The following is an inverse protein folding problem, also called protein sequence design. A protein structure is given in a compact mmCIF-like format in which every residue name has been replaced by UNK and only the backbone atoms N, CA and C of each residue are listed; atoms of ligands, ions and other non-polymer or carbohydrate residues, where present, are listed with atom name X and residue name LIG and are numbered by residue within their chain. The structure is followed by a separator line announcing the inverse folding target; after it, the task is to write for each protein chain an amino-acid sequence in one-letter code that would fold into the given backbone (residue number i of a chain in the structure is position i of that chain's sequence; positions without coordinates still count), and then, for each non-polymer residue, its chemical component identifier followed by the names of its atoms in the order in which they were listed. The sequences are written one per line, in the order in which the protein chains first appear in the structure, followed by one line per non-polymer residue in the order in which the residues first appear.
data_IF_742336830655
#
_entry.id   IF_742336830655
#
_cell.length_a   1.000
_cell.length_b   1.000
_cell.length_c   1.000
_cell.angle_alpha   90.00
_cell.angle_beta   90.00
_cell.angle_gamma   90.00
#
_symmetry.space_group_name_H-M   'P 1'
#
loop_
_entity.id
_entity.type
_entity.pdbx_description
1 polymer ?
#
# COMPACT_ATOMS: atom_id res chain seq x y z
N UNK A 1 32.77 15.95 19.31
CA UNK A 1 32.39 16.45 18.19
C UNK A 1 31.59 15.61 17.48
N UNK A 2 30.63 14.73 18.05
CA UNK A 2 30.00 13.99 17.35
C UNK A 2 28.16 14.58 16.99
N UNK A 3 28.10 15.23 17.25
CA UNK A 3 26.42 16.08 17.61
C UNK A 3 25.89 16.09 16.37
N UNK A 4 26.40 17.02 15.51
CA UNK A 4 25.76 17.28 14.29
C UNK A 4 25.24 16.41 13.41
N UNK A 5 25.75 14.96 12.85
CA UNK A 5 25.48 14.16 12.52
C UNK A 5 24.07 12.70 12.59
N UNK A 6 24.20 13.52 14.53
CA UNK A 6 22.64 12.92 15.14
C UNK A 6 21.67 13.85 14.94
N UNK A 7 21.85 14.94 15.12
CA UNK A 7 20.55 15.78 15.18
C UNK A 7 20.04 15.91 13.56
N UNK A 8 20.61 15.87 12.31
CA UNK A 8 20.45 15.78 11.00
C UNK A 8 19.53 14.05 11.66
N UNK A 9 20.00 13.39 11.49
CA UNK A 9 19.32 12.02 11.31
C UNK A 9 18.23 11.83 12.40
N UNK A 10 18.31 12.69 13.27
CA UNK A 10 16.69 13.05 14.30
C UNK A 10 15.91 13.50 13.31
N UNK A 11 15.97 14.40 12.90
CA UNK A 11 14.92 15.44 11.82
C UNK A 11 14.38 14.58 10.69
N UNK A 12 15.60 13.94 10.07
CA UNK A 12 15.30 12.98 8.81
C UNK A 12 13.82 11.96 9.59
N UNK A 13 14.53 11.09 10.56
CA UNK A 13 13.79 10.29 11.47
C UNK A 13 12.44 11.10 11.25
N UNK A 14 12.20 12.02 11.80
CA UNK A 14 11.08 12.52 12.28
C UNK A 14 9.76 13.36 10.96
N UNK A 15 10.81 13.40 9.72
CA UNK A 15 10.37 13.59 8.67
C UNK A 15 9.35 12.92 8.11
N UNK A 16 10.19 11.24 8.42
CA UNK A 16 9.84 10.20 7.43
C UNK A 16 8.77 9.56 8.09
N UNK A 17 8.67 9.25 9.85
CA UNK A 17 7.72 9.61 10.73
C UNK A 17 6.48 9.94 10.17
N UNK A 18 6.24 11.49 10.01
CA UNK A 18 5.14 12.01 9.64
C UNK A 18 4.83 11.91 8.46
N UNK A 19 5.47 11.17 7.31
CA UNK A 19 5.57 10.70 5.59
C UNK A 19 4.18 9.50 6.04
N UNK A 20 5.19 8.59 6.75
CA UNK A 20 4.51 7.03 7.15
C UNK A 20 2.98 7.15 7.64
N UNK A 21 2.71 8.18 8.61
CA UNK A 21 1.81 8.45 9.30
C UNK A 21 0.32 8.94 8.68
N UNK A 22 0.58 9.66 7.38
CA UNK A 22 -0.23 10.41 6.35
C UNK A 22 -0.15 8.94 5.49
N UNK A 23 0.49 8.03 4.81
CA UNK A 23 0.47 7.46 3.84
C UNK A 23 -0.44 6.21 4.66
N UNK A 24 -0.18 5.74 5.97
CA UNK A 24 -1.24 4.42 6.94
C UNK A 24 -2.56 5.50 6.86
N UNK A 25 -2.77 6.94 7.20
CA UNK A 25 -4.11 7.10 7.69
C UNK A 25 -5.13 7.20 5.84
N UNK A 26 -4.25 7.54 5.27
CA UNK A 26 -4.59 7.78 3.75
C UNK A 26 -5.48 6.02 3.26
N UNK A 27 -4.56 5.02 3.84
CA UNK A 27 -4.74 3.32 3.52
C UNK A 27 -5.17 3.03 4.07
N UNK A 28 -5.43 3.58 5.55
CA UNK A 28 -7.15 3.06 6.08
C UNK A 28 -8.21 3.59 5.77
N UNK A 29 -8.54 4.88 5.35
CA UNK A 29 -9.79 5.58 4.70
C UNK A 29 -10.05 5.12 3.54
N UNK A 30 -8.87 5.04 2.82
CA UNK A 30 -9.36 3.99 1.76
C UNK A 30 -9.92 2.45 1.44
N UNK A 31 -9.65 1.63 2.16
CA UNK A 31 -9.77 0.70 2.52
C UNK A 31 -10.82 0.14 3.26
N UNK A 32 -11.33 1.31 4.70
CA UNK A 32 -12.61 1.55 5.01
C UNK A 32 -13.45 1.63 4.15
N UNK A 33 -13.15 3.26 2.96
CA UNK A 33 -14.32 3.02 2.63
C UNK A 33 -14.38 2.03 1.26
N UNK A 34 -13.21 1.05 0.42
CA UNK A 34 -13.70 0.42 -0.05
C UNK A 34 -14.61 -0.48 0.53
N UNK A 35 -14.54 -1.61 1.68
CA UNK A 35 -14.94 -2.38 2.05
C UNK A 35 -16.36 -2.46 2.24
N UNK A 36 -16.82 -1.23 2.53
CA UNK A 36 -18.27 -0.26 2.51
C UNK A 36 -18.96 -0.71 1.86
N UNK A 37 -18.58 0.18 0.69
CA UNK A 37 -19.06 0.47 -0.98
C UNK A 37 -19.17 -0.69 -1.42
N UNK A 38 -18.33 -2.01 -1.29
CA UNK A 38 -18.61 -2.83 -2.53
C UNK A 38 -18.53 -4.30 -1.77
N UNK A 39 -19.88 -5.01 -1.84
CA UNK A 39 -19.96 -6.49 -1.12
C UNK A 39 -18.86 -7.55 -1.58
N UNK A 40 -17.92 -7.30 -2.68
CA UNK A 40 -16.73 -8.49 -3.08
C UNK A 40 -15.72 -7.50 -3.80
N UNK A 41 -14.54 -7.44 -3.56
CA UNK A 41 -13.50 -7.31 -4.30
C UNK A 41 -12.44 -8.46 -4.93
N UNK A 42 -11.69 -8.25 -5.91
CA UNK A 42 -11.03 -8.42 -6.58
C UNK A 42 -9.91 -7.70 -6.70
N UNK A 43 -8.47 -8.41 -5.98
CA UNK A 43 -7.17 -7.43 -5.68
C UNK A 43 -6.04 -8.37 -6.66
N UNK A 44 -5.89 -8.11 -7.90
CA UNK A 44 -4.89 -8.58 -8.11
C UNK A 44 -3.48 -8.54 -7.66
N UNK A 45 -2.55 -9.90 -7.36
CA UNK A 45 -1.25 -9.71 -7.17
C UNK A 45 -0.77 -9.44 -8.12
N UNK A 46 -1.07 -8.22 -8.69
CA UNK A 46 0.29 -7.55 -10.00
C UNK A 46 1.95 -7.88 -8.86
N UNK A 47 1.99 -8.32 -10.21
CA UNK A 47 3.93 -8.40 -10.16
C UNK A 47 4.01 -6.71 -10.27
N UNK A 48 4.40 -6.35 -9.19
CA UNK A 48 4.50 -4.53 -9.61
C UNK A 48 6.04 -4.33 -9.75
N UNK A 49 6.52 -5.35 -10.03
CA UNK A 49 7.79 -4.94 -10.36
C UNK A 49 8.01 -4.34 -11.74
N UNK A 50 6.95 -4.76 -12.71
CA UNK A 50 7.00 -4.29 -14.54
C UNK A 50 6.67 -3.00 -14.36
N UNK A 51 5.78 -2.55 -13.63
CA UNK A 51 5.01 -1.06 -13.34
C UNK A 51 6.21 -0.25 -12.62
N UNK A 52 7.21 -0.19 -12.15
CA UNK A 52 7.77 0.36 -11.24
C UNK A 52 9.08 -0.02 -11.64
N UNK A 53 9.40 -0.51 -12.95
CA UNK A 53 11.30 -0.23 -13.58
C UNK A 53 11.40 1.10 -14.27
N UNK A 54 10.32 2.40 -14.01
CA UNK A 54 11.02 4.05 -14.17
C UNK A 54 11.64 4.47 -13.25
N UNK A 55 11.88 3.48 -12.22
CA UNK A 55 12.36 4.43 -10.69
C UNK A 55 13.44 3.22 -10.08
N UNK A 56 14.77 3.63 -10.19
CA UNK A 56 15.79 3.06 -9.02
C UNK A 56 16.09 3.68 -7.95
N UNK A 57 15.11 3.52 -6.76
CA UNK A 57 15.11 3.22 -5.62
C UNK A 57 13.91 3.58 -4.74
N UNK A 58 12.54 3.04 -6.06
CA UNK A 58 11.18 3.57 -5.44
C UNK A 58 10.62 1.81 -5.07
N UNK A 59 11.47 1.05 -6.34
CA UNK A 59 10.57 -0.39 -6.03
C UNK A 59 10.57 -0.73 -4.89
N UNK A 60 11.53 -0.98 -3.83
CA UNK A 60 11.03 -1.81 -2.60
C UNK A 60 10.30 -1.48 -1.87
N UNK A 61 10.22 0.29 -2.16
CA UNK A 61 9.10 0.94 -0.65
C UNK A 61 7.49 0.64 -1.43
N UNK A 62 7.57 0.75 -2.64
CA UNK A 62 6.18 0.56 -3.18
C UNK A 62 5.53 -0.68 -3.04
N UNK A 63 6.82 -1.76 -3.35
CA UNK A 63 6.44 -2.73 -2.78
C UNK A 63 5.67 -2.89 -1.70
N UNK A 64 6.44 -2.51 -0.50
CA UNK A 64 5.85 -2.86 0.58
C UNK A 64 4.41 -1.92 1.04
N UNK A 65 4.45 -1.28 0.88
CA UNK A 65 3.30 -0.28 0.47
C UNK A 65 2.04 -0.68 -0.15
N UNK A 66 2.65 -1.74 -0.98
CA UNK A 66 1.05 -2.29 -1.90
C UNK A 66 1.16 -3.39 -0.96
N UNK A 67 1.78 -4.18 -0.58
CA UNK A 67 1.63 -5.59 0.36
C UNK A 67 0.93 -5.09 1.41
N UNK A 68 1.35 -3.82 2.47
CA UNK A 68 0.47 -3.40 3.23
C UNK A 68 -0.77 -2.90 2.93
N UNK A 69 -1.28 -2.30 2.32
CA UNK A 69 -2.57 -2.13 1.45
C UNK A 69 -3.35 -3.77 1.31
N UNK A 70 -2.91 -4.73 0.89
CA UNK A 70 -3.27 -5.89 0.63
C UNK A 70 -3.92 -6.26 1.87
N UNK A 71 -2.87 -6.71 2.75
CA UNK A 71 -2.51 -6.67 3.96
C UNK A 71 -4.16 -6.21 4.62
N UNK A 72 -3.73 -4.11 4.72
CA UNK A 72 -5.47 -3.74 5.60
C UNK A 72 -6.44 -3.95 4.83
N UNK A 73 -6.87 -4.18 3.59
CA UNK A 73 -7.54 -4.81 2.97
C UNK A 73 -8.67 -6.53 3.63
N UNK A 74 -7.67 -7.22 3.35
CA UNK A 74 -8.30 -8.42 3.78
C UNK A 74 -8.32 -8.64 5.20
N UNK A 75 -7.88 -7.65 6.44
CA UNK A 75 -8.31 -7.61 7.65
C UNK A 75 -9.51 -6.98 7.67
N UNK A 76 -9.81 -6.01 7.04
CA UNK A 76 -11.15 -5.11 7.12
C UNK A 76 -12.22 -5.95 6.51
N UNK A 77 -11.88 -6.62 5.37
CA UNK A 77 -12.77 -7.70 5.02
C UNK A 77 -13.35 -8.29 5.45
N UNK A 78 -12.46 -8.84 6.39
CA UNK A 78 -12.84 -10.41 7.10
C UNK A 78 -13.45 -9.24 8.91
N UNK A 79 -13.26 -8.31 8.81
CA UNK A 79 -14.02 -7.38 10.18
C UNK A 79 -15.43 -7.23 9.36
N UNK A 80 -15.91 -6.43 8.18
CA UNK A 80 -17.02 -6.07 7.77
C UNK A 80 -17.92 -6.96 6.88
N UNK A 81 -17.20 -8.22 6.96
CA UNK A 81 -18.30 -9.60 6.65
C UNK A 81 -18.04 -8.89 4.58
N UNK A 82 -16.82 -8.53 4.32
CA UNK A 82 -16.42 -8.16 2.67
C UNK A 82 -16.11 -9.39 2.49
N UNK A 83 -16.17 -9.79 1.05
CA UNK A 83 -15.33 -11.05 0.10
C UNK A 83 -14.24 -10.31 -0.40
N UNK A 84 -13.11 -10.64 0.37
CA UNK A 84 -11.67 -10.14 -0.76
C UNK A 84 -11.33 -11.64 -1.07
N UNK A 85 -10.90 -11.51 -2.83
CA UNK A 85 -9.68 -12.58 -3.24
C UNK A 85 -8.80 -11.57 -4.17
N UNK A 86 -7.53 -12.46 -3.23
CA UNK A 86 -6.19 -12.29 -4.43
C UNK A 86 -6.68 -12.90 -5.56
N UNK A 87 -6.23 -12.58 -6.74
CA UNK A 87 -6.64 -13.21 -7.88
C UNK A 87 -5.00 -12.97 -8.75
N UNK A 88 -4.68 -13.88 -9.73
CA UNK A 88 -3.51 -13.97 -10.28
C UNK A 88 -3.53 -13.16 -11.75
N UNK A 89 -2.84 -12.12 -11.81
CA UNK A 89 -2.52 -10.88 -12.99
C UNK A 89 -2.99 -11.53 -14.23
N UNK A 90 -2.65 -13.08 -14.34
CA UNK A 90 -2.37 -13.38 -15.92
C UNK A 90 -3.90 -13.18 -16.03
N UNK A 91 -4.54 -11.80 -17.32
CA UNK A 91 -5.35 -12.30 -17.79
C UNK A 91 -6.42 -10.98 -17.91
N UNK A 92 -6.33 -10.08 -16.75
CA UNK A 92 -7.36 -8.95 -15.98
C UNK A 92 -7.30 -7.39 -16.99
N UNK A 93 -6.77 -7.96 -17.91
CA UNK A 93 -6.66 -6.41 -19.16
C UNK A 93 -7.86 -6.69 -20.19
N UNK A 94 -8.14 -7.35 -20.00
CA UNK A 94 -9.75 -7.49 -21.09
C UNK A 94 -10.33 -6.09 -20.38
N UNK A 95 -10.48 -5.37 -20.95
CA UNK A 95 -11.33 -4.34 -21.28
C UNK A 95 -13.04 -4.79 -21.15
N UNK A 96 -13.37 -4.22 -19.72
CA UNK A 96 -14.89 -4.40 -19.06
C UNK A 96 -15.08 -2.73 -19.85
N UNK A 97 -15.75 -2.84 -21.10
CA UNK A 97 -16.64 -1.90 -22.33
C UNK A 97 -16.06 -0.23 -22.16
#
# INVERSE_FOLDING_TARGET
MKRAGEQQRQQVAKANRKITRKVEDFQHKLTTWVVNEYDAMFVENLDVKPMLESSQNGKNKQDAAWRQFIEMLEYKAKLYGTHVVQVDPAGTNKEFS
#
